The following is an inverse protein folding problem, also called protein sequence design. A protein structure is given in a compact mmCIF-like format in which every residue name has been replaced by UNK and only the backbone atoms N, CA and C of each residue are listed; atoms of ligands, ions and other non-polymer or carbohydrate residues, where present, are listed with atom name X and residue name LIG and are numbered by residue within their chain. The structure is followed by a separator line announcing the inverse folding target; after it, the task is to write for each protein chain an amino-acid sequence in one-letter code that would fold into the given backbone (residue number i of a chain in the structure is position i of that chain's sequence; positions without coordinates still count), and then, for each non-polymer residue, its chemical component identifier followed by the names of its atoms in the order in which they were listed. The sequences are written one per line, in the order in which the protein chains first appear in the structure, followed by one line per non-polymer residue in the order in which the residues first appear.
data_IF_319955527718
#
_entry.id   IF_319955527718
#
_cell.length_a   1.000
_cell.length_b   1.000
_cell.length_c   1.000
_cell.angle_alpha   90.00
_cell.angle_beta   90.00
_cell.angle_gamma   90.00
#
_symmetry.space_group_name_H-M   'P 1'
#
loop_
_entity.id
_entity.type
_entity.pdbx_description
1 polymer ?
#
# COMPACT_ATOMS: atom_id res chain seq x y z
N UNK A 1 -2.57 -5.25 4.64
CA UNK A 1 -2.53 -5.43 2.96
C UNK A 1 -2.10 -6.55 3.06
N UNK A 2 -1.51 -7.37 3.69
CA UNK A 2 -0.88 -8.47 3.08
C UNK A 2 -2.45 -10.17 2.70
N UNK A 3 -3.66 -9.69 3.35
CA UNK A 3 -4.27 -10.46 3.06
C UNK A 3 -5.88 -9.56 2.67
N UNK A 4 -5.83 -8.41 1.47
CA UNK A 4 -6.60 -7.81 1.12
C UNK A 4 -6.56 -7.93 -0.53
N UNK A 5 -8.12 -8.58 -0.68
CA UNK A 5 -8.18 -9.09 -1.74
C UNK A 5 -8.89 -7.97 -2.91
N UNK A 6 -7.90 -7.28 -3.63
CA UNK A 6 -8.06 -5.94 -4.61
C UNK A 6 -8.96 -6.73 -6.08
N UNK A 7 -8.97 -7.98 -6.17
CA UNK A 7 -8.98 -8.47 -7.36
C UNK A 7 -10.38 -8.94 -7.83
N UNK A 8 -11.94 -8.85 -6.51
CA UNK A 8 -12.84 -8.98 -7.27
C UNK A 8 -13.52 -7.70 -7.04
N UNK A 9 -12.90 -6.37 -6.85
CA UNK A 9 -13.30 -5.62 -7.34
C UNK A 9 -14.36 -5.17 -6.43
N UNK A 10 -14.07 -5.85 -5.19
CA UNK A 10 -14.94 -5.73 -4.01
C UNK A 10 -14.55 -4.52 -2.88
N UNK A 11 -15.32 -3.62 -2.53
CA UNK A 11 -14.33 -2.25 -1.72
C UNK A 11 -14.68 -0.79 -2.08
N UNK A 12 -14.36 -0.11 -1.58
CA UNK A 12 -13.64 1.18 -2.02
C UNK A 12 -12.40 1.62 -1.74
N UNK A 13 -11.65 1.75 -3.09
CA UNK A 13 -10.12 1.85 -3.18
C UNK A 13 -9.81 3.62 -3.21
N UNK A 14 -9.29 4.23 -2.37
CA UNK A 14 -9.03 5.46 -2.77
C UNK A 14 -7.73 5.87 -2.68
N UNK A 15 -7.42 6.29 -3.29
CA UNK A 15 -5.84 6.75 -3.82
C UNK A 15 -5.48 8.21 -3.47
N UNK A 16 -4.27 8.52 -3.57
CA UNK A 16 -3.58 9.88 -3.28
C UNK A 16 -2.36 9.99 -3.76
N UNK A 17 -1.84 10.51 -5.31
CA UNK A 17 -0.56 11.12 -5.21
C UNK A 17 -0.17 12.18 -4.48
N UNK A 18 1.09 12.34 -4.35
CA UNK A 18 2.40 13.24 -4.10
C UNK A 18 3.04 13.23 -5.03
N UNK A 19 3.44 13.60 -6.21
CA UNK A 19 4.48 14.51 -6.18
C UNK A 19 5.03 15.06 -5.08
N UNK A 20 6.47 14.53 -5.35
CA UNK A 20 8.05 15.09 -4.50
C UNK A 20 8.88 15.72 -4.52
N UNK A 21 9.06 15.37 -6.22
CA UNK A 21 9.97 15.91 -6.98
C UNK A 21 10.69 17.52 -6.71
N UNK A 22 9.43 18.14 -6.40
CA UNK A 22 9.50 19.65 -6.79
C UNK A 22 8.97 20.86 -5.64
N UNK A 23 8.29 20.09 -4.87
CA UNK A 23 7.16 20.14 -4.27
C UNK A 23 7.40 20.20 -2.24
N UNK A 24 7.12 20.55 -1.48
CA UNK A 24 7.34 20.31 0.03
C UNK A 24 6.45 19.44 0.34
N UNK A 25 7.29 18.23 0.93
CA UNK A 25 7.42 17.28 0.97
C UNK A 25 6.81 16.98 2.02
N UNK A 26 5.46 16.37 2.86
CA UNK A 26 4.83 16.02 3.59
C UNK A 26 5.40 14.95 4.94
N UNK A 27 5.38 15.31 5.96
CA UNK A 27 6.16 14.61 7.27
C UNK A 27 6.03 12.96 6.91
N UNK A 28 4.99 12.99 6.56
CA UNK A 28 4.84 10.92 6.43
C UNK A 28 5.72 10.69 5.21
N UNK A 29 5.92 11.86 3.96
CA UNK A 29 7.11 10.99 3.35
C UNK A 29 8.40 10.62 3.92
N UNK A 30 8.82 12.42 4.65
CA UNK A 30 10.08 11.86 4.70
C UNK A 30 10.62 11.16 5.98
N UNK A 31 9.57 10.45 6.82
CA UNK A 31 9.65 9.18 7.42
C UNK A 31 9.49 7.96 6.80
N UNK A 32 8.73 7.37 5.43
CA UNK A 32 8.91 6.38 4.44
C UNK A 32 10.35 6.75 3.88
N UNK A 33 11.02 7.74 3.69
CA UNK A 33 12.11 7.78 2.94
C UNK A 33 12.90 7.53 3.80
N UNK A 34 13.01 8.01 4.72
CA UNK A 34 14.13 7.81 6.17
C UNK A 34 13.93 6.35 6.41
N UNK A 35 12.95 5.80 6.55
CA UNK A 35 13.38 4.15 6.44
C UNK A 35 13.33 3.11 5.53
N UNK A 36 12.95 4.13 4.41
CA UNK A 36 14.06 2.75 3.34
C UNK A 36 15.56 3.63 3.07
N UNK A 37 16.13 4.80 3.42
CA UNK A 37 17.55 4.92 3.71
C UNK A 37 17.93 4.22 5.10
N UNK A 38 17.60 3.73 5.73
CA UNK A 38 17.66 2.75 6.75
C UNK A 38 17.96 1.74 6.21
N UNK A 39 17.59 0.90 5.47
CA UNK A 39 17.18 -0.28 5.07
C UNK A 39 18.40 -0.24 4.18
N UNK A 40 18.14 0.61 3.36
CA UNK A 40 19.12 0.26 1.70
C UNK A 40 20.09 1.34 2.05
N UNK A 41 20.61 1.83 3.01
CA UNK A 41 22.08 2.51 3.75
C UNK A 41 22.60 3.39 2.83
N UNK A 42 21.35 4.05 2.11
CA UNK A 42 22.08 4.84 0.83
C UNK A 42 20.77 6.05 0.74
N UNK A 43 21.20 7.13 0.24
CA UNK A 43 20.44 8.42 -0.06
C UNK A 43 19.27 8.03 -0.98
N UNK A 44 17.77 7.83 -0.15
CA UNK A 44 16.93 8.09 -1.38
C UNK A 44 16.07 9.32 -1.15
N UNK A 45 15.24 9.38 -2.24
CA UNK A 45 14.54 10.82 -2.57
C UNK A 45 13.59 10.06 -3.63
N UNK A 46 12.31 9.90 -2.90
CA UNK A 46 11.12 10.02 -4.19
C UNK A 46 11.04 10.93 -4.96
N UNK A 47 10.41 10.93 -5.84
CA UNK A 47 10.41 11.77 -7.14
C UNK A 47 8.38 11.43 -6.75
N UNK A 48 7.74 10.56 -6.65
CA UNK A 48 6.24 10.85 -6.39
C UNK A 48 6.46 9.80 -5.23
N UNK A 49 5.21 9.92 -4.56
CA UNK A 49 4.20 9.21 -3.33
C UNK A 49 2.87 8.75 -3.76
N UNK A 50 2.82 7.27 -4.03
CA UNK A 50 1.29 6.85 -4.07
C UNK A 50 1.01 6.38 -2.66
N UNK A 51 -0.38 7.42 -2.06
CA UNK A 51 -0.92 6.10 -0.75
C UNK A 51 -2.22 5.83 -1.46
N UNK A 52 -2.31 4.28 -1.12
CA UNK A 52 -3.12 3.84 -1.19
C UNK A 52 -3.91 3.77 0.07
N UNK A 53 -5.40 3.49 0.22
CA UNK A 53 -6.19 2.84 1.88
C UNK A 53 -7.51 2.83 0.63
N UNK A 54 -7.91 1.80 1.57
CA UNK A 54 -9.28 0.81 0.82
C UNK A 54 -10.10 0.46 2.53
N UNK A 55 -11.47 0.56 2.02
CA UNK A 55 -12.69 0.24 2.68
C UNK A 55 -13.57 -0.75 2.69
N UNK A 56 -13.71 -1.75 3.69
CA UNK A 56 -14.90 -2.39 2.73
C UNK A 56 -13.47 -3.85 2.02
N UNK A 57 -12.90 -3.61 1.67
CA UNK A 57 -11.73 -4.59 1.02
C UNK A 57 -11.89 -6.36 1.33
N UNK A 58 -12.40 -7.47 1.02
CA UNK A 58 -12.55 -8.01 1.59
C UNK A 58 -11.23 -9.11 1.88
N UNK A 59 -11.02 -9.67 2.90
CA UNK A 59 -9.67 -10.70 3.04
C UNK A 59 -9.72 -11.51 1.83
N UNK A 60 -8.53 -11.40 1.69
CA UNK A 60 -8.51 -12.40 0.50
C UNK A 60 -8.46 -14.04 1.26
N UNK A 61 -9.47 -14.83 0.48
CA UNK A 61 -9.65 -15.93 1.43
C UNK A 61 -8.95 -16.85 1.41
N UNK A 62 -8.16 -17.62 2.79
CA UNK A 62 -7.38 -18.52 2.62
C UNK A 62 -8.42 -19.55 1.63
N UNK A 63 -8.06 -20.35 0.58
CA UNK A 63 -8.83 -21.00 -0.18
C UNK A 63 -9.36 -22.73 0.71
N UNK A 64 -9.73 -22.36 1.51
CA UNK A 64 -10.32 -23.48 2.46
C UNK A 64 -11.04 -24.48 1.27
N UNK A 65 -10.10 -25.63 0.67
CA UNK A 65 -10.55 -26.58 0.24
C UNK A 65 -11.85 -27.57 0.69
N UNK A 66 -12.60 -26.67 0.20
CA UNK A 66 -14.39 -27.37 1.23
C UNK A 66 -14.14 -28.56 -0.34
N UNK A 67 -13.24 -29.52 -0.47
CA UNK A 67 -13.89 -30.48 -1.05
C UNK A 67 -14.55 -31.52 -0.17
N UNK A 68 -15.56 -31.19 -0.28
CA UNK A 68 -17.21 -32.23 -0.07
C UNK A 68 -16.52 -33.32 0.92
N UNK A 69 -17.50 -32.78 2.60
CA UNK A 69 -18.04 -33.50 3.44
C UNK A 69 -19.08 -32.95 3.85
N UNK A 70 -20.33 -33.10 3.78
CA UNK A 70 -21.53 -34.37 3.23
C UNK A 70 -22.57 -33.86 2.84
#
# INVERSE_FOLDING_TARGET
WDNADFSRGVGTMFYQEFLTLNTAKPPFIRDVEAKIQRYLRSSYSAAWTLKITWEKAPAYAARTDTRRVM
#
